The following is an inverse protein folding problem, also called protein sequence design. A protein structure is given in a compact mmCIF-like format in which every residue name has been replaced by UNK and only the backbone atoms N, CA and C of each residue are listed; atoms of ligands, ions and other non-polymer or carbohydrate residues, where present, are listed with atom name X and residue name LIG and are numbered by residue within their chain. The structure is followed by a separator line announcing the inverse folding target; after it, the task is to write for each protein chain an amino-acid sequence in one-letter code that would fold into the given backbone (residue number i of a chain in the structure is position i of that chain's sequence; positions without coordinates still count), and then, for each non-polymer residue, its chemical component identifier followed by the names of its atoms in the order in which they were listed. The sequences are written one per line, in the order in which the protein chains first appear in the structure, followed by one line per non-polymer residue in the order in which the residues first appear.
data_IF_622023656827
#
_entry.id   IF_622023656827
#
_cell.length_a   1.000
_cell.length_b   1.000
_cell.length_c   1.000
_cell.angle_alpha   90.00
_cell.angle_beta   90.00
_cell.angle_gamma   90.00
#
_symmetry.space_group_name_H-M   'P 1'
#
loop_
_entity.id
_entity.type
_entity.pdbx_description
1 polymer ?
#
# COMPACT_ATOMS: atom_id res chain seq x y z
N UNK A 1 -17.11 9.21 4.05
CA UNK A 1 -16.63 8.51 2.53
C UNK A 1 -15.87 7.44 2.89
N UNK A 2 -15.26 7.00 1.72
CA UNK A 2 -14.85 5.32 1.84
C UNK A 2 -13.16 5.33 0.95
N UNK A 3 -12.89 5.38 1.16
CA UNK A 3 -10.67 4.67 0.96
C UNK A 3 -10.87 3.86 0.89
N UNK A 4 -10.19 3.54 -0.55
CA UNK A 4 -9.82 2.30 -1.16
C UNK A 4 -8.61 2.63 -1.71
N UNK A 5 -7.39 1.75 -2.05
CA UNK A 5 -6.03 1.55 -2.35
C UNK A 5 -6.69 0.41 -3.70
N UNK A 6 -5.48 0.10 -4.43
CA UNK A 6 -5.71 -1.24 -5.39
C UNK A 6 -3.99 -1.05 -6.00
N UNK A 7 -3.74 -2.60 -5.63
CA UNK A 7 -2.85 -3.01 -5.97
C UNK A 7 -2.38 -3.06 -7.22
N UNK A 8 -0.52 -2.92 -8.07
CA UNK A 8 0.06 -2.99 -7.12
C UNK A 8 -0.11 -1.35 -6.27
N UNK A 9 0.68 -1.16 -5.46
CA UNK A 9 0.99 0.05 -4.70
C UNK A 9 2.10 0.62 -4.82
N UNK A 10 1.86 2.11 -5.37
CA UNK A 10 3.06 2.57 -5.73
C UNK A 10 3.77 3.77 -4.42
N UNK A 11 5.22 4.11 -5.11
CA UNK A 11 5.79 4.53 -4.06
C UNK A 11 5.96 6.20 -4.29
N UNK A 12 5.15 6.24 -5.80
CA UNK A 12 5.50 7.27 -6.44
C UNK A 12 4.28 8.34 -5.99
N UNK A 13 4.32 9.26 -5.66
CA UNK A 13 3.24 10.14 -5.14
C UNK A 13 2.15 10.39 -6.52
N UNK A 14 2.79 11.11 -7.24
CA UNK A 14 2.03 11.14 -8.73
C UNK A 14 1.18 9.63 -9.16
N UNK A 15 1.91 8.65 -9.09
CA UNK A 15 0.87 7.68 -9.60
C UNK A 15 -1.09 7.60 -9.32
N UNK A 16 -0.78 8.07 -7.68
CA UNK A 16 -2.47 8.00 -7.36
C UNK A 16 -3.20 8.83 -7.55
N UNK A 17 -2.81 10.22 -8.58
CA UNK A 17 -3.94 10.66 -9.16
C UNK A 17 -3.86 10.22 -10.65
N UNK A 18 -3.33 9.09 -11.31
CA UNK A 18 -3.04 8.95 -12.73
C UNK A 18 -3.89 8.30 -13.52
N UNK A 19 -4.64 9.01 -14.31
CA UNK A 19 -6.48 8.51 -14.66
C UNK A 19 -6.30 7.44 -15.41
N UNK A 20 -5.28 6.35 -15.71
CA UNK A 20 -4.97 5.27 -16.85
C UNK A 20 -4.70 4.03 -15.63
N UNK A 21 -4.47 4.28 -14.72
CA UNK A 21 -4.22 3.51 -13.61
C UNK A 21 -4.37 3.67 -12.25
N UNK A 22 -5.22 4.07 -11.58
CA UNK A 22 -5.90 5.21 -10.45
C UNK A 22 -5.68 3.62 -9.20
N UNK A 23 -4.77 4.40 -8.53
CA UNK A 23 -4.36 3.41 -7.34
C UNK A 23 -4.93 3.54 -6.14
N UNK A 24 -5.67 4.75 -6.08
CA UNK A 24 -6.39 5.35 -4.72
C UNK A 24 -7.63 5.71 -5.41
N UNK A 25 -9.03 5.59 -4.64
CA UNK A 25 -10.17 5.74 -5.09
C UNK A 25 -10.94 6.25 -3.41
N UNK A 26 -11.83 7.24 -3.90
CA UNK A 26 -12.53 7.83 -2.60
C UNK A 26 -14.29 8.02 -2.94
N UNK A 27 -15.06 7.07 -2.37
CA UNK A 27 -16.09 7.51 -2.21
C UNK A 27 -16.78 7.90 -1.45
N UNK A 28 -17.58 9.19 -1.98
CA UNK A 28 -18.64 9.70 -0.48
C UNK A 28 -20.18 9.65 -0.96
N UNK A 29 -20.69 8.99 0.09
CA UNK A 29 -22.12 8.75 0.08
C UNK A 29 -22.55 9.93 0.93
N UNK A 30 -23.42 10.68 0.70
CA UNK A 30 -24.26 11.59 1.54
C UNK A 30 -25.48 11.42 1.91
N UNK A 31 -25.85 11.19 2.98
CA UNK A 31 -26.90 10.47 3.89
C UNK A 31 -27.98 11.64 4.05
N UNK A 32 -27.50 13.29 4.04
CA UNK A 32 -28.69 13.60 4.51
C UNK A 32 -29.62 14.14 3.15
N UNK A 33 -31.01 13.50 3.59
CA UNK A 33 -31.81 13.99 2.81
C UNK A 33 -32.69 15.15 2.78
N UNK A 34 -32.62 15.71 3.60
CA UNK A 34 -33.12 17.31 3.97
C UNK A 34 -32.12 18.44 2.91
N UNK A 35 -31.74 17.89 2.61
CA UNK A 35 -31.08 18.56 1.52
C UNK A 35 -30.80 18.03 0.00
N UNK A 36 -31.00 18.92 -1.24
CA UNK A 36 -31.45 18.10 -2.15
C UNK A 36 -29.94 17.95 -3.02
N UNK A 37 -28.73 18.53 -2.85
CA UNK A 37 -27.57 18.38 -3.06
C UNK A 37 -26.43 19.02 -2.14
N UNK A 38 -25.26 18.95 -1.92
CA UNK A 38 -24.08 19.76 -1.03
C UNK A 38 -23.16 19.90 -2.24
N UNK A 39 -22.32 20.82 -1.96
CA UNK A 39 -21.14 21.16 -2.34
C UNK A 39 -19.64 20.78 -1.36
N UNK A 40 -19.13 20.09 -1.78
CA UNK A 40 -17.74 19.26 -0.94
C UNK A 40 -16.26 19.32 -1.77
N UNK A 41 -15.73 19.21 -0.85
CA UNK A 41 -14.24 18.62 -1.33
C UNK A 41 -13.33 17.64 -0.03
N UNK A 42 -12.43 16.93 -0.79
CA UNK A 42 -11.81 16.38 0.47
C UNK A 42 -10.56 16.88 1.27
N UNK A 43 -10.19 16.27 2.21
CA UNK A 43 -8.63 16.65 2.38
C UNK A 43 -8.00 15.38 2.46
N UNK A 44 -6.80 15.42 2.13
CA UNK A 44 -5.87 14.22 2.17
C UNK A 44 -4.79 14.60 3.07
N UNK A 45 -4.58 13.43 3.64
CA UNK A 45 -3.52 13.21 4.96
C UNK A 45 -2.89 12.02 4.26
N UNK A 46 -1.35 12.43 4.24
CA UNK A 46 -1.11 10.48 4.48
C UNK A 46 0.14 10.62 5.29
N UNK A 47 0.37 9.64 5.96
CA UNK A 47 0.95 9.41 7.37
C UNK A 47 1.82 8.14 7.06
N UNK A 48 3.59 8.39 6.93
CA UNK A 48 4.57 7.47 7.12
C UNK A 48 4.79 7.53 8.84
N UNK A 49 6.08 6.85 8.80
CA UNK A 49 6.94 6.35 9.90
C UNK A 49 7.43 7.74 10.13
N UNK A 50 7.91 8.71 9.75
CA UNK A 50 8.64 9.58 9.93
C UNK A 50 8.28 11.16 9.67
N UNK A 51 6.62 11.00 9.08
CA UNK A 51 6.45 12.01 8.16
C UNK A 51 5.22 12.18 7.85
N UNK A 52 4.62 13.18 7.99
CA UNK A 52 3.17 14.04 6.75
C UNK A 52 3.10 14.55 5.77
N UNK A 53 2.41 14.46 5.10
CA UNK A 53 1.83 15.05 3.67
C UNK A 53 0.11 14.93 3.96
N UNK A 54 -0.44 16.57 3.97
CA UNK A 54 -1.44 16.66 4.11
C UNK A 54 -1.68 17.64 3.73
N UNK A 55 -3.04 18.13 3.26
CA UNK A 55 -3.58 19.48 2.07
C UNK A 55 -3.44 20.82 3.21
N UNK A 56 -2.98 21.62 2.25
CA UNK A 56 -2.60 22.86 2.97
C UNK A 56 -4.30 23.53 3.50
N UNK A 57 -3.86 23.67 4.71
CA UNK A 57 -5.11 24.98 4.93
C UNK A 57 -5.28 26.05 4.21
N UNK A 58 -6.60 26.01 3.78
CA UNK A 58 -7.44 27.73 3.25
C UNK A 58 -6.99 27.46 1.66
N UNK A 59 -6.86 26.11 1.51
CA UNK A 59 -6.35 25.99 0.01
C UNK A 59 -7.76 24.92 -0.57
N UNK A 60 -8.32 24.74 -1.38
CA UNK A 60 -9.53 24.63 -2.08
C UNK A 60 -9.52 24.20 -3.45
N UNK A 61 -10.06 23.26 -3.93
CA UNK A 61 -10.22 23.15 -5.45
C UNK A 61 -10.62 23.82 -6.09
N UNK A 62 -10.52 24.47 -6.90
CA UNK A 62 -11.06 25.84 -7.97
C UNK A 62 -12.45 25.21 -8.09
N UNK A 63 -13.19 24.12 -8.25
CA UNK A 63 -14.59 23.71 -8.49
C UNK A 63 -14.94 22.42 -6.94
N UNK A 64 -16.00 22.80 -6.54
CA UNK A 64 -16.24 21.72 -5.62
C UNK A 64 -16.90 20.06 -6.61
N UNK A 65 -17.06 19.14 -5.41
CA UNK A 65 -17.60 18.21 -5.68
C UNK A 65 -19.24 18.42 -5.53
N UNK A 66 -19.85 18.64 -6.42
CA UNK A 66 -21.79 18.32 -5.93
C UNK A 66 -22.12 17.14 -5.52
N UNK A 67 -22.76 16.63 -4.47
CA UNK A 67 -23.18 15.29 -3.82
C UNK A 67 -24.34 15.68 -3.79
N UNK A 68 -25.44 14.46 -4.21
CA UNK A 68 -26.86 14.33 -4.44
C UNK A 68 -26.91 13.28 -2.94
N UNK A 69 -27.85 13.43 -2.10
CA UNK A 69 -28.49 12.77 -1.01
C UNK A 69 -28.46 10.95 -1.62
N UNK A 70 -28.04 9.58 -1.46
CA UNK A 70 -28.35 8.41 -1.40
C UNK A 70 -27.45 8.00 -2.92
N UNK A 71 -27.02 8.96 -3.81
CA UNK A 71 -26.10 8.86 -5.22
C UNK A 71 -24.34 8.76 -4.24
N UNK A 72 -24.02 7.19 -4.68
CA UNK A 72 -22.49 7.45 -4.85
C UNK A 72 -21.84 7.95 -5.37
N UNK A 73 -21.01 9.04 -5.27
CA UNK A 73 -20.23 9.85 -5.75
C UNK A 73 -18.38 9.38 -5.61
N UNK A 74 -17.83 9.19 -6.71
CA UNK A 74 -16.46 8.30 -6.75
C UNK A 74 -15.56 9.02 -7.37
N UNK A 75 -14.27 9.52 -7.07
CA UNK A 75 -13.42 10.30 -7.35
C UNK A 75 -12.14 9.49 -7.21
N UNK A 76 -11.58 9.07 -8.44
CA UNK A 76 -10.21 8.65 -8.99
C UNK A 76 -9.57 9.06 -9.55
N UNK A 77 -8.24 8.70 -9.88
CA UNK A 77 -7.52 9.20 -11.52
C UNK A 77 -7.31 10.91 -11.41
N UNK A 78 -7.77 10.93 -12.10
CA UNK A 78 -7.68 12.77 -12.43
C UNK A 78 -8.19 13.52 -11.64
N UNK A 79 -9.37 12.86 -11.29
CA UNK A 79 -10.38 13.97 -10.52
C UNK A 79 -9.36 14.26 -8.73
N UNK A 80 -8.67 13.37 -8.89
CA UNK A 80 -7.48 13.71 -7.37
C UNK A 80 -6.01 14.42 -7.23
N UNK A 81 -5.85 14.56 -8.75
CA UNK A 81 -5.14 15.42 -9.52
C UNK A 81 -4.53 17.24 -8.63
N UNK A 82 -5.68 17.36 -8.20
CA UNK A 82 -5.64 18.15 -7.53
C UNK A 82 -5.02 18.43 -6.03
N UNK A 83 -5.29 17.53 -5.55
CA UNK A 83 -5.18 16.52 -4.44
C UNK A 83 -3.40 15.96 -3.69
N UNK A 84 -3.29 15.72 -4.77
CA UNK A 84 -1.54 15.05 -4.63
C UNK A 84 -0.99 15.94 -5.68
N UNK A 85 -0.89 17.22 -5.99
CA UNK A 85 -0.19 18.50 -6.73
C UNK A 85 0.82 18.87 -5.12
N UNK A 86 1.95 18.49 -5.84
CA UNK A 86 2.66 19.63 -4.36
C UNK A 86 3.06 20.61 -4.24
N UNK A 87 2.04 21.59 -4.59
CA UNK A 87 1.69 23.09 -4.34
C UNK A 87 0.80 22.55 -3.46
N UNK A 88 -0.45 21.87 -3.35
CA UNK A 88 -1.74 22.14 -2.51
C UNK A 88 -1.20 20.99 -1.22
N UNK A 89 0.11 20.70 -1.10
CA UNK A 89 0.28 20.27 0.43
C UNK A 89 1.05 20.61 0.85
N UNK A 90 1.48 20.24 2.42
CA UNK A 90 2.06 20.40 3.49
C UNK A 90 3.15 19.43 3.96
N UNK A 91 3.94 19.42 3.75
CA UNK A 91 5.20 18.27 4.15
C UNK A 91 5.79 19.12 5.60
N UNK A 92 5.97 17.43 6.51
CA UNK A 92 6.22 17.61 7.76
C UNK A 92 7.10 16.39 7.98
N UNK A 93 8.14 16.55 8.20
CA UNK A 93 9.48 15.02 8.80
C UNK A 93 10.34 14.93 7.10
N UNK A 94 9.50 15.58 6.23
CA UNK A 94 10.22 15.09 4.81
C UNK A 94 10.10 16.85 4.43
N UNK A 95 11.07 17.36 3.29
CA UNK A 95 11.01 18.66 2.33
C UNK A 95 10.11 18.18 1.26
N UNK A 96 9.37 18.79 0.71
CA UNK A 96 9.24 19.34 -0.69
C UNK A 96 9.77 18.96 -1.44
N UNK A 97 10.92 19.75 -1.43
CA UNK A 97 12.56 19.89 -2.39
C UNK A 97 12.97 18.54 -2.31
N UNK A 98 12.98 17.87 -1.61
CA UNK A 98 14.29 16.41 -1.28
C UNK A 98 12.82 15.32 -2.09
N UNK A 99 11.68 15.56 -1.81
CA UNK A 99 10.26 14.80 -3.01
C UNK A 99 10.56 14.63 -4.33
N UNK A 100 10.42 15.90 -4.97
CA UNK A 100 10.93 16.33 -5.88
C UNK A 100 12.23 15.97 -6.46
N UNK A 101 13.05 16.18 -6.09
CA UNK A 101 14.55 15.50 -6.28
C UNK A 101 14.81 13.93 -6.46
N UNK A 102 14.02 13.06 -6.16
CA UNK A 102 13.83 11.86 -5.83
C UNK A 102 12.09 11.55 -6.80
N UNK A 103 12.17 12.26 -7.80
CA UNK A 103 10.67 12.17 -8.54
C UNK A 103 9.52 11.41 -8.00
N UNK A 104 9.01 12.63 -6.82
CA UNK A 104 7.77 12.62 -5.72
C UNK A 104 7.89 10.70 -5.31
N UNK A 105 9.07 10.17 -5.12
CA UNK A 105 9.03 9.04 -4.64
C UNK A 105 9.50 9.07 -2.97
N UNK A 106 8.35 8.64 -2.34
CA UNK A 106 8.39 7.98 -1.20
C UNK A 106 9.65 7.27 -0.41
N UNK A 107 9.53 7.66 0.22
CA UNK A 107 10.73 6.18 1.67
C UNK A 107 9.39 4.91 1.74
N UNK A 108 10.34 3.76 1.16
CA UNK A 108 9.83 2.69 1.66
C UNK A 108 9.22 2.55 2.59
N UNK A 109 8.19 2.01 3.20
CA UNK A 109 7.88 1.79 4.16
C UNK A 109 6.01 1.54 4.12
N UNK A 110 5.43 1.58 5.67
CA UNK A 110 3.65 1.36 5.61
C UNK A 110 3.41 2.88 5.73
N UNK A 111 1.84 2.98 5.03
CA UNK A 111 1.57 4.39 5.19
C UNK A 111 0.25 4.10 5.31
N UNK A 112 -0.51 5.48 5.36
CA UNK A 112 -1.83 5.60 6.05
C UNK A 112 -2.36 6.68 4.87
N UNK A 113 -3.09 6.62 4.25
CA UNK A 113 -4.04 7.71 3.24
C UNK A 113 -5.52 7.43 4.09
N UNK A 114 -5.68 8.83 4.21
CA UNK A 114 -6.84 9.06 4.72
C UNK A 114 -7.45 10.33 3.84
N UNK A 115 -8.58 10.24 3.72
CA UNK A 115 -9.61 11.62 2.63
C UNK A 115 -10.65 11.94 3.96
N UNK A 116 -10.72 13.09 4.27
CA UNK A 116 -11.57 13.71 5.16
C UNK A 116 -13.05 14.31 4.27
N UNK A 117 -14.21 14.44 4.17
CA UNK A 117 -15.27 15.39 3.24
C UNK A 117 -14.93 16.74 4.33
N UNK A 118 -14.93 17.92 3.24
CA UNK A 118 -15.65 19.21 3.93
C UNK A 118 -16.24 19.72 3.52
N UNK A 119 -17.01 21.03 4.03
CA UNK A 119 -18.17 21.86 2.85
C UNK A 119 -17.13 22.70 2.74
N UNK A 120 -17.45 22.88 0.76
CA UNK A 120 -16.88 23.70 0.36
C UNK A 120 -16.94 25.30 0.77
N UNK A 121 -17.98 26.01 0.88
CA UNK A 121 -18.24 27.01 1.42
C UNK A 121 -17.90 27.78 3.03
N UNK A 122 -18.24 26.69 4.23
CA UNK A 122 -17.83 27.17 5.18
C UNK A 122 -16.63 26.45 5.70
N UNK A 123 -15.74 25.57 4.99
CA UNK A 123 -14.27 24.93 5.26
C UNK A 123 -14.66 23.89 6.60
N UNK A 124 -15.90 23.46 6.90
CA UNK A 124 -16.21 22.76 8.12
C UNK A 124 -16.06 21.10 7.78
N UNK A 125 -15.48 20.60 8.78
CA UNK A 125 -15.02 19.05 8.38
C UNK A 125 -16.59 18.76 8.61
N UNK A 126 -17.37 17.74 7.65
CA UNK A 126 -18.81 16.82 7.56
C UNK A 126 -18.55 16.05 7.22
N UNK A 127 -17.33 14.91 7.59
CA UNK A 127 -17.26 13.04 7.59
C UNK A 127 -16.28 13.14 8.94
N UNK A 128 -15.92 12.03 9.49
CA UNK A 128 -14.44 11.55 9.78
C UNK A 128 -13.77 10.79 8.90
N UNK A 129 -12.42 11.36 9.33
CA UNK A 129 -11.38 10.93 8.48
C UNK A 129 -11.27 8.95 8.01
N UNK A 130 -11.51 9.04 6.88
CA UNK A 130 -11.62 7.43 6.57
C UNK A 130 -10.28 6.98 5.74
N UNK A 131 -9.32 6.04 6.28
CA UNK A 131 -7.91 5.92 6.01
C UNK A 131 -7.79 4.18 5.73
N UNK A 132 -6.61 4.23 4.79
CA UNK A 132 -6.51 2.78 4.45
C UNK A 132 -4.95 2.83 4.63
N UNK A 133 -4.49 1.43 4.75
CA UNK A 133 -3.38 1.67 5.02
C UNK A 133 -2.51 0.56 4.18
N UNK A 134 -1.36 0.61 3.40
CA UNK A 134 -0.52 -0.26 2.92
C UNK A 134 1.02 0.10 2.98
N UNK A 135 1.64 -1.26 2.42
CA UNK A 135 3.39 -1.02 2.04
C UNK A 135 4.02 -0.55 0.51
N UNK A 136 4.17 0.36 1.10
CA UNK A 136 5.10 0.75 -0.14
C UNK A 136 6.48 0.59 -0.60
N UNK A 137 6.71 -0.27 -1.25
CA UNK A 137 7.75 -0.64 -1.66
C UNK A 137 7.78 -0.27 -3.52
N UNK A 138 9.52 -0.36 -3.75
CA UNK A 138 10.06 0.17 -4.92
C UNK A 138 9.51 -1.15 -6.08
N UNK A 139 9.52 -2.62 -5.41
CA UNK A 139 9.05 -3.39 -6.04
C UNK A 139 7.73 -3.83 -5.19
N UNK A 140 6.56 -4.56 -5.79
CA UNK A 140 5.71 -5.23 -5.01
C UNK A 140 6.22 -6.80 -4.91
N UNK A 141 5.56 -7.08 -3.79
CA UNK A 141 6.34 -8.70 -2.95
C UNK A 141 6.16 -9.35 -4.09
N UNK A 142 7.37 -10.25 -4.68
CA UNK A 142 6.96 -11.55 -5.66
C UNK A 142 5.77 -12.51 -4.75
N UNK A 143 4.62 -12.74 -5.81
CA UNK A 143 3.62 -13.60 -5.77
C UNK A 143 4.39 -15.42 -5.42
N UNK A 144 4.56 -15.84 -4.21
CA UNK A 144 4.76 -17.25 -3.90
C UNK A 144 3.63 -18.48 -4.45
N UNK A 145 4.04 -18.93 -5.68
CA UNK A 145 3.48 -20.20 -6.00
C UNK A 145 3.99 -21.00 -5.62
N UNK A 146 4.45 -21.72 -5.56
CA UNK A 146 5.08 -22.95 -4.31
C UNK A 146 5.85 -22.34 -3.01
N UNK A 147 5.67 -23.20 -2.25
CA UNK A 147 4.70 -24.02 -1.88
C UNK A 147 3.34 -23.36 -1.52
N UNK A 148 1.90 -24.28 -2.18
CA UNK A 148 0.67 -23.10 -1.55
C UNK A 148 0.41 -23.01 -0.63
N UNK A 149 0.40 -21.96 -0.39
CA UNK A 149 -0.22 -21.19 0.98
C UNK A 149 -1.02 -21.84 1.49
N UNK A 150 -1.26 -22.44 2.56
CA UNK A 150 -1.44 -23.21 3.91
C UNK A 150 -1.83 -24.52 3.23
N UNK A 151 -1.38 -25.12 2.53
CA UNK A 151 -0.66 -26.54 2.18
C UNK A 151 0.64 -26.95 3.06
N UNK A 152 0.15 -28.27 3.61
CA UNK A 152 1.49 -29.07 4.82
C UNK A 152 1.85 -29.63 3.69
N UNK A 153 3.22 -29.64 3.98
CA UNK A 153 4.56 -29.86 3.24
C UNK A 153 5.07 -31.65 3.72
N UNK A 154 5.27 -32.48 2.87
CA UNK A 154 5.13 -33.88 3.42
C UNK A 154 6.91 -33.99 3.82
N UNK A 155 6.76 -34.52 5.16
CA UNK A 155 8.68 -34.52 5.85
C UNK A 155 9.09 -36.12 4.90
N UNK A 156 9.81 -36.06 4.21
CA UNK A 156 10.94 -36.58 3.75
C UNK A 156 11.99 -36.91 3.95
N UNK A 157 12.79 -38.40 3.83
CA UNK A 157 13.87 -38.49 4.64
C UNK A 157 15.21 -37.65 3.79
N UNK A 158 14.71 -36.83 2.78
CA UNK A 158 15.58 -35.70 1.94
C UNK A 158 14.40 -34.77 1.89
N UNK A 159 14.35 -33.34 2.21
CA UNK A 159 13.98 -32.77 1.93
C UNK A 159 14.21 -32.31 0.86
N UNK A 160 13.45 -31.61 -0.37
CA UNK A 160 13.46 -30.92 -1.46
C UNK A 160 11.93 -30.28 -1.33
N UNK A 161 12.26 -29.29 -0.77
CA UNK A 161 10.99 -28.02 -0.94
C UNK A 161 11.33 -27.09 -2.05
N UNK A 162 10.68 -27.05 -3.05
CA UNK A 162 10.74 -25.74 -4.38
C UNK A 162 10.01 -24.62 -4.14
N UNK A 163 10.20 -23.85 -3.91
CA UNK A 163 10.08 -22.14 -3.42
C UNK A 163 9.82 -21.69 -5.16
N UNK A 164 9.06 -21.63 -5.60
CA UNK A 164 8.50 -21.11 -6.56
C UNK A 164 7.99 -19.43 -6.72
N UNK A 165 8.43 -18.43 -7.19
CA UNK A 165 7.42 -16.95 -7.50
C UNK A 165 7.53 -16.07 -8.49
N UNK A 166 6.47 -15.63 -8.51
CA UNK A 166 6.13 -15.05 -9.98
C UNK A 166 6.71 -13.21 -9.81
N UNK A 167 7.27 -13.00 -10.25
CA UNK A 167 7.12 -11.12 -9.94
C UNK A 167 6.22 -10.75 -10.34
N UNK A 168 5.91 -10.06 -9.25
CA UNK A 168 4.23 -8.99 -9.18
C UNK A 168 4.33 -7.45 -10.21
N UNK A 169 5.70 -7.29 -10.57
CA UNK A 169 6.07 -6.16 -11.06
C UNK A 169 5.36 -5.80 -12.11
N UNK A 170 4.18 -5.06 -12.55
CA UNK A 170 3.22 -3.95 -12.89
C UNK A 170 3.81 -3.08 -13.77
N UNK A 171 5.11 -2.26 -13.02
CA UNK A 171 5.43 -0.88 -13.85
C UNK A 171 6.81 -1.15 -14.71
N UNK A 172 6.64 -1.77 -16.33
CA UNK A 172 6.94 -2.16 -17.04
C UNK A 172 8.25 -1.52 -17.37
N UNK A 173 9.37 -0.57 -16.51
CA UNK A 173 10.36 0.45 -16.34
C UNK A 173 11.58 -0.60 -16.04
N UNK A 174 11.85 -1.80 -14.75
CA UNK A 174 12.68 -2.14 -14.25
C UNK A 174 12.85 -3.83 -15.48
N UNK A 175 14.27 -3.53 -15.39
CA UNK A 175 14.82 -4.68 -15.98
C UNK A 175 14.99 -6.03 -14.72
N UNK A 176 14.33 -6.50 -15.20
CA UNK A 176 13.81 -7.99 -14.89
C UNK A 176 15.19 -9.20 -14.03
N UNK A 177 16.22 -8.45 -14.86
CA UNK A 177 17.61 -9.09 -14.81
C UNK A 177 18.25 -8.79 -14.19
N UNK A 178 18.13 -7.92 -13.07
CA UNK A 178 18.67 -6.66 -12.02
C UNK A 178 18.04 -7.18 -10.99
N UNK A 179 17.05 -7.49 -10.73
CA UNK A 179 16.45 -8.22 -9.40
C UNK A 179 16.77 -9.39 -8.40
N UNK A 180 16.92 -8.98 -7.06
CA UNK A 180 17.66 -10.23 -6.57
C UNK A 180 16.40 -10.54 -5.50
N UNK A 181 16.17 -11.24 -5.08
CA UNK A 181 15.44 -11.98 -3.82
C UNK A 181 15.88 -12.85 -2.80
N UNK A 182 15.60 -12.44 -1.94
CA UNK A 182 15.55 -13.18 -0.51
C UNK A 182 14.82 -14.04 0.27
N UNK A 183 14.92 -15.45 0.70
CA UNK A 183 13.93 -16.12 1.47
C UNK A 183 14.52 -16.36 2.78
N UNK A 184 13.45 -15.80 3.48
CA UNK A 184 13.18 -15.87 5.06
C UNK A 184 12.18 -16.74 5.26
N UNK A 185 12.81 -17.64 6.23
CA UNK A 185 11.82 -18.76 6.64
C UNK A 185 11.99 -18.25 8.34
N UNK A 186 10.28 -18.43 8.68
CA UNK A 186 10.24 -17.95 9.84
C UNK A 186 9.73 -19.18 10.96
N UNK A 187 9.81 -19.51 12.22
CA UNK A 187 9.24 -20.73 12.62
C UNK A 187 7.69 -19.81 13.53
N UNK A 188 6.63 -19.77 13.23
CA UNK A 188 5.72 -19.73 14.09
C UNK A 188 5.25 -20.76 14.90
N UNK A 189 5.02 -20.26 16.03
CA UNK A 189 5.09 -21.80 17.50
C UNK A 189 3.71 -21.48 18.16
N UNK A 190 2.64 -20.51 17.85
CA UNK A 190 1.13 -20.31 17.65
C UNK A 190 0.86 -20.21 16.25
N UNK A 191 -0.29 -21.38 15.93
CA UNK A 191 -0.90 -21.42 14.30
C UNK A 191 -2.20 -20.86 14.72
N UNK A 192 -2.38 -20.15 15.55
CA UNK A 192 -3.85 -19.16 15.92
C UNK A 192 -3.43 -17.74 15.80
N UNK A 193 -1.84 -16.99 15.27
CA UNK A 193 -1.62 -15.96 15.11
C UNK A 193 -1.35 -15.72 13.64
N UNK A 194 -1.91 -14.92 13.11
CA UNK A 194 -1.20 -14.88 11.69
C UNK A 194 0.09 -14.29 11.66
N UNK A 195 1.11 -15.18 10.82
CA UNK A 195 1.95 -15.38 10.23
C UNK A 195 2.73 -14.04 10.16
N UNK A 196 2.16 -13.43 9.33
CA UNK A 196 2.44 -11.28 9.48
C UNK A 196 2.57 -10.83 10.24
N UNK A 197 1.50 -10.88 11.48
CA UNK A 197 1.45 -10.50 12.63
C UNK A 197 2.75 -11.03 13.00
N UNK A 198 2.99 -11.98 13.36
CA UNK A 198 3.91 -12.78 14.41
C UNK A 198 5.10 -12.20 13.78
N UNK A 199 5.49 -12.00 12.26
CA UNK A 199 6.63 -11.63 12.19
C UNK A 199 7.10 -9.82 12.53
N UNK A 200 5.99 -9.26 12.21
CA UNK A 200 5.72 -7.69 12.89
C UNK A 200 5.90 -7.74 13.84
N UNK A 201 5.29 -8.37 14.85
CA UNK A 201 5.88 -8.01 16.54
C UNK A 201 6.88 -8.84 17.02
N UNK A 202 7.71 -9.31 16.41
CA UNK A 202 9.06 -10.59 16.59
C UNK A 202 8.68 -11.66 17.28
N UNK A 203 7.40 -12.27 17.26
CA UNK A 203 7.13 -13.18 18.10
C UNK A 203 7.11 -14.30 17.18
N UNK A 204 7.67 -14.49 15.90
CA UNK A 204 8.50 -15.10 14.91
C UNK A 204 10.11 -15.08 14.84
N UNK A 205 10.78 -16.24 15.07
CA UNK A 205 12.33 -16.18 15.06
C UNK A 205 13.09 -16.58 13.38
N UNK A 206 13.45 -15.97 12.85
CA UNK A 206 13.78 -16.38 11.63
C UNK A 206 14.95 -17.46 11.74
N UNK A 207 14.58 -18.58 11.60
CA UNK A 207 15.43 -19.70 11.46
C UNK A 207 16.30 -20.00 10.66
N UNK A 208 16.05 -19.91 9.09
CA UNK A 208 17.32 -19.84 7.78
C UNK A 208 16.94 -18.53 7.08
N UNK A 209 17.68 -18.39 6.05
CA UNK A 209 17.62 -17.13 5.29
C UNK A 209 18.83 -17.45 4.11
N UNK A 210 18.36 -17.22 3.15
CA UNK A 210 19.05 -17.15 1.78
C UNK A 210 20.41 -16.29 1.13
N UNK A 211 20.72 -16.62 0.71
CA UNK A 211 21.24 -15.61 -0.09
C UNK A 211 20.51 -14.94 -1.14
N UNK A 212 20.82 -13.79 -1.76
CA UNK A 212 20.56 -13.28 -3.01
C UNK A 212 19.92 -14.11 -4.09
N UNK A 213 19.29 -14.49 -4.50
CA UNK A 213 18.71 -15.12 -5.71
C UNK A 213 18.31 -14.14 -6.78
N UNK A 214 19.09 -14.37 -7.89
CA UNK A 214 18.38 -13.93 -9.50
C UNK A 214 17.20 -14.56 -9.79
N UNK A 215 17.51 -15.95 -9.35
CA UNK A 215 15.83 -16.58 -10.48
C UNK A 215 14.82 -16.50 -9.61
N UNK A 216 13.80 -17.35 -10.13
CA UNK A 216 12.15 -16.90 -9.50
C UNK A 216 12.09 -18.50 -8.78
N UNK A 217 13.52 -18.82 -8.82
CA UNK A 217 12.51 -20.54 -7.50
C UNK A 217 13.96 -20.45 -7.36
N UNK A 218 13.64 -21.71 -6.04
CA UNK A 218 14.87 -22.11 -4.86
C UNK A 218 14.52 -23.16 -5.02
N UNK A 219 15.62 -24.13 -4.49
CA UNK A 219 15.18 -25.53 -4.37
C UNK A 219 15.86 -25.97 -2.92
N UNK A 220 15.03 -25.80 -1.58
CA UNK A 220 15.39 -26.44 -0.27
C UNK A 220 15.65 -27.70 -0.02
N UNK A 221 16.74 -28.06 -0.22
CA UNK A 221 17.24 -29.07 -0.18
C UNK A 221 18.25 -30.06 0.90
N UNK A 222 18.69 -31.21 0.65
CA UNK A 222 19.61 -31.83 1.63
C UNK A 222 21.10 -30.85 2.19
N UNK A 223 21.28 -29.82 1.45
CA UNK A 223 22.69 -28.79 1.73
C UNK A 223 22.25 -27.80 2.72
N UNK A 224 20.54 -27.40 2.50
CA UNK A 224 20.07 -26.47 3.80
C UNK A 224 19.99 -27.06 5.30
N UNK A 225 19.51 -26.00 6.00
CA UNK A 225 19.22 -26.59 7.55
C UNK A 225 18.15 -27.23 7.09
N UNK A 226 17.90 -28.41 7.99
CA UNK A 226 16.67 -29.46 8.06
C UNK A 226 15.63 -28.97 9.00
N UNK A 227 14.23 -28.65 8.40
CA UNK A 227 13.00 -28.29 9.13
C UNK A 227 13.09 -28.91 9.76
N UNK A 228 12.20 -29.06 10.90
CA UNK A 228 11.50 -29.69 11.67
C UNK A 228 10.12 -30.26 11.69
N UNK A 229 9.70 -31.44 11.87
CA UNK A 229 8.33 -32.22 11.55
C UNK A 229 7.14 -31.85 12.32
N UNK A 230 6.30 -30.67 12.17
CA UNK A 230 5.24 -30.23 12.97
C UNK A 230 5.86 -29.03 13.51
N UNK A 231 6.28 -28.03 12.87
CA UNK A 231 6.89 -26.75 12.90
C UNK A 231 6.73 -26.10 11.74
#
# INVERSE_FOLDING_TARGET
VTTTLTPPYSIYLDEYSNPLTPKIKANIVFTDFTEASWDVYLKLKITGSNFTIESKPGIKPPQPVNVIPGVPFQLSGADLDWYFNNNNLIFSGITRAKLESSNNRLPEGFYTFCFEVVDYVTDRKISLPNCVSAYLSLNDPPLVIAPVCGNAIESTTQQNILFQWQISNTNGSLNVSTLNYQIDLYEVNNPDVNPLTAITNNQALPIWQSQPISQNSYLYGPADPPLEKGK
#
